data_IF_755145739439
#
_entry.id   IF_755145739439
#
_cell.length_a   1.000
_cell.length_b   1.000
_cell.length_c   1.000
_cell.angle_alpha   90.00
_cell.angle_beta   90.00
_cell.angle_gamma   90.00
#
_symmetry.space_group_name_H-M   'P 1'
#
loop_
_entity.id
_entity.type
_entity.pdbx_description
1 polymer ?
#
# COMPACT_ATOMS: atom_id res chain seq x y z
N UNK A 1 -23.02 -14.92 -17.89
CA UNK A 1 -22.18 -14.77 -16.28
C UNK A 1 -23.04 -14.61 -15.21
N UNK A 2 -24.28 -14.38 -15.82
CA UNK A 2 -25.36 -13.89 -13.83
C UNK A 2 -25.99 -15.96 -13.87
N UNK A 3 -25.87 -15.92 -15.03
CA UNK A 3 -26.36 -17.92 -14.94
C UNK A 3 -25.08 -18.53 -14.17
N UNK A 4 -24.17 -17.91 -14.72
CA UNK A 4 -22.38 -18.80 -13.61
C UNK A 4 -22.90 -18.54 -11.97
N UNK A 5 -23.35 -17.46 -11.81
CA UNK A 5 -23.59 -17.21 -10.37
C UNK A 5 -24.66 -17.97 -10.06
N UNK A 6 -25.59 -18.28 -10.17
CA UNK A 6 -26.73 -18.81 -9.87
C UNK A 6 -26.96 -20.18 -10.00
N UNK A 7 -26.20 -20.90 -10.98
CA UNK A 7 -26.05 -22.26 -11.36
C UNK A 7 -25.11 -22.94 -11.24
N UNK A 8 -23.69 -22.74 -11.17
CA UNK A 8 -22.64 -22.96 -10.67
C UNK A 8 -22.08 -22.98 -8.53
N UNK A 9 -22.48 -21.37 -9.10
CA UNK A 9 -22.43 -21.14 -7.30
C UNK A 9 -23.29 -21.20 -6.50
N UNK A 10 -24.28 -21.73 -6.89
CA UNK A 10 -26.02 -21.84 -6.23
C UNK A 10 -25.87 -20.57 -5.12
N UNK A 11 -25.96 -19.01 -5.75
CA UNK A 11 -26.06 -18.12 -5.08
C UNK A 11 -27.91 -17.71 -5.06
N UNK A 12 -28.24 -17.29 -3.87
CA UNK A 12 -29.52 -16.94 -4.16
C UNK A 12 -29.51 -15.90 -4.97
N UNK A 13 -30.69 -15.51 -6.06
CA UNK A 13 -30.74 -14.21 -6.56
C UNK A 13 -30.47 -12.91 -5.88
N UNK A 14 -31.30 -12.57 -4.78
CA UNK A 14 -30.74 -11.62 -4.05
C UNK A 14 -29.63 -11.66 -3.45
N UNK A 15 -28.95 -12.52 -3.38
CA UNK A 15 -27.65 -12.15 -2.81
C UNK A 15 -26.86 -11.48 -3.88
N UNK A 16 -27.26 -11.95 -5.32
CA UNK A 16 -26.28 -11.89 -6.50
C UNK A 16 -26.50 -10.18 -6.92
N UNK A 17 -27.82 -9.78 -6.69
CA UNK A 17 -28.42 -8.51 -6.75
C UNK A 17 -27.06 -7.55 -5.26
N UNK A 18 -26.92 -8.01 -4.52
CA UNK A 18 -26.19 -7.27 -3.49
C UNK A 18 -24.96 -7.27 -3.94
N UNK A 19 -24.58 -8.45 -4.43
CA UNK A 19 -23.03 -8.54 -5.11
C UNK A 19 -22.86 -7.51 -6.34
N UNK A 20 -23.58 -7.25 -7.27
CA UNK A 20 -23.43 -6.39 -7.97
C UNK A 20 -23.49 -5.26 -8.30
N UNK A 21 -24.47 -4.90 -7.12
CA UNK A 21 -24.36 -3.49 -6.26
C UNK A 21 -23.31 -2.81 -6.19
N UNK A 22 -22.29 -3.93 -4.82
CA UNK A 22 -21.16 -3.80 -4.18
C UNK A 22 -19.66 -4.00 -5.32
N UNK A 23 -20.02 -4.47 -6.54
CA UNK A 23 -19.00 -4.21 -7.41
C UNK A 23 -19.20 -3.09 -8.00
N UNK A 24 -20.23 -2.56 -8.40
CA UNK A 24 -20.60 -1.34 -9.21
C UNK A 24 -19.76 -0.54 -7.89
N UNK A 25 -20.12 -0.40 -6.85
CA UNK A 25 -19.88 0.87 -5.87
C UNK A 25 -18.13 0.73 -5.66
N UNK A 26 -17.56 -0.08 -6.06
CA UNK A 26 -16.26 -0.69 -5.48
C UNK A 26 -15.32 -0.22 -6.67
N UNK A 27 -15.75 -0.42 -7.76
CA UNK A 27 -15.14 -0.77 -9.58
C UNK A 27 -15.68 0.47 -10.30
N UNK A 28 -15.52 1.89 -9.67
CA UNK A 28 -16.70 2.89 -10.34
C UNK A 28 -16.67 2.39 -11.31
N UNK A 29 -18.11 2.18 -11.42
CA UNK A 29 -19.43 1.08 -12.27
C UNK A 29 -18.82 0.30 -13.02
N UNK A 30 -17.90 -0.12 -13.02
CA UNK A 30 -17.06 -1.14 -14.16
C UNK A 30 -17.54 -2.69 -13.87
N UNK A 31 -18.71 -2.82 -14.12
CA UNK A 31 -18.88 -4.77 -14.29
C UNK A 31 -18.24 -5.48 -14.93
N UNK A 32 -16.63 -5.82 -14.75
CA UNK A 32 -16.11 -6.58 -14.97
C UNK A 32 -16.30 -8.14 -14.73
N UNK A 33 -16.03 -9.01 -15.38
CA UNK A 33 -16.35 -10.74 -15.19
C UNK A 33 -15.88 -11.23 -14.24
N UNK A 34 -14.14 -11.00 -14.32
CA UNK A 34 -12.92 -11.68 -13.52
C UNK A 34 -13.47 -11.21 -12.11
N UNK A 35 -13.34 -9.76 -11.99
CA UNK A 35 -13.65 -9.39 -10.93
C UNK A 35 -14.98 -9.47 -9.67
N UNK A 36 -16.27 -10.17 -10.89
CA UNK A 36 -17.08 -10.37 -9.93
C UNK A 36 -17.03 -11.85 -9.64
N UNK A 37 -16.21 -12.62 -10.45
CA UNK A 37 -15.91 -14.00 -9.83
C UNK A 37 -14.78 -14.14 -8.49
N UNK A 38 -14.17 -13.07 -8.61
CA UNK A 38 -13.25 -13.25 -7.54
C UNK A 38 -14.07 -13.23 -6.20
N UNK A 39 -14.94 -11.89 -6.06
CA UNK A 39 -15.75 -11.75 -4.94
C UNK A 39 -16.74 -12.87 -4.59
N UNK A 40 -18.12 -13.55 -5.83
CA UNK A 40 -18.52 -14.43 -5.71
C UNK A 40 -17.71 -15.65 -5.18
N UNK A 41 -16.55 -16.17 -5.44
CA UNK A 41 -15.89 -16.98 -5.21
C UNK A 41 -15.99 -16.66 -3.44
N UNK A 42 -15.46 -15.69 -3.50
CA UNK A 42 -15.31 -15.20 -1.67
C UNK A 42 -16.29 -15.00 -0.83
N UNK A 43 -17.55 -15.01 -1.16
CA UNK A 43 -18.84 -14.94 -1.13
C UNK A 43 -19.67 -16.00 -0.54
N UNK A 44 -19.26 -16.85 -1.14
CA UNK A 44 -19.51 -18.81 -1.47
C UNK A 44 -18.32 -19.14 0.11
N UNK A 45 -17.32 -19.01 -0.05
CA UNK A 45 -16.19 -20.06 0.98
C UNK A 45 -16.83 -18.89 2.49
N UNK A 46 -17.53 -17.76 2.48
CA UNK A 46 -17.84 -16.78 3.78
C UNK A 46 -18.95 -17.42 3.72
N UNK A 47 -20.25 -18.70 3.26
CA UNK A 47 -21.09 -19.15 2.86
C UNK A 47 -22.51 -18.59 3.03
N UNK A 48 -22.11 -16.89 2.36
CA UNK A 48 -23.10 -16.30 2.53
C UNK A 48 -24.53 -16.61 1.85
N UNK A 49 -25.64 -16.48 2.16
CA UNK A 49 -26.86 -17.67 1.74
C UNK A 49 -28.38 -16.27 1.88
N UNK A 50 -27.87 -15.27 2.75
CA UNK A 50 -29.05 -14.24 2.47
C UNK A 50 -28.30 -13.32 2.25
N UNK A 51 -29.54 -12.42 2.08
CA UNK A 51 -29.28 -10.83 1.68
C UNK A 51 -28.91 -9.83 2.98
N UNK A 52 -29.38 -10.46 4.00
CA UNK A 52 -28.75 -9.74 5.25
C UNK A 52 -27.29 -9.93 5.43
N UNK A 53 -26.51 -11.06 5.28
CA UNK A 53 -25.25 -11.78 5.29
C UNK A 53 -24.53 -10.79 4.38
N UNK A 54 -25.04 -10.81 2.95
CA UNK A 54 -24.44 -9.96 2.14
C UNK A 54 -24.55 -9.05 2.55
N UNK A 55 -25.32 -8.22 2.99
CA UNK A 55 -25.22 -6.78 3.34
C UNK A 55 -24.22 -6.32 4.63
N UNK A 56 -24.34 -7.17 5.40
CA UNK A 56 -23.36 -6.87 6.84
C UNK A 56 -22.08 -7.14 6.02
N UNK A 57 -21.48 -7.99 5.34
CA UNK A 57 -20.10 -8.00 4.90
C UNK A 57 -19.75 -6.70 4.00
N UNK A 58 -20.95 -6.00 2.88
CA UNK A 58 -20.52 -5.26 1.94
C UNK A 58 -20.31 -3.96 2.91
N UNK A 59 -20.89 -3.87 4.60
CA UNK A 59 -20.77 -2.90 5.20
C UNK A 59 -19.16 -2.77 5.92
N UNK A 60 -19.36 -4.33 6.69
CA UNK A 60 -18.25 -4.47 7.43
C UNK A 60 -16.40 -4.73 6.29
N UNK A 61 -16.61 -4.61 5.08
CA UNK A 61 -15.84 -3.55 4.05
C UNK A 61 -15.48 -2.13 4.30
N UNK A 62 -14.78 -1.85 5.04
CA UNK A 62 -14.50 -0.41 4.75
C UNK A 62 -13.98 -0.21 3.47
N UNK A 63 -14.85 0.88 2.65
CA UNK A 63 -14.78 1.57 1.15
C UNK A 63 -13.24 1.59 1.11
N UNK A 64 -12.38 1.09 0.46
CA UNK A 64 -10.91 1.72 0.53
C UNK A 64 -11.05 2.85 0.62
N UNK A 65 -10.92 3.46 1.09
CA UNK A 65 -10.88 5.15 1.03
C UNK A 65 -9.14 5.20 1.34
N UNK A 66 -8.61 5.69 0.13
CA UNK A 66 -6.99 5.74 0.18
C UNK A 66 -6.68 6.87 1.34
N UNK A 67 -6.55 5.98 3.21
CA UNK A 67 -6.33 6.95 3.92
C UNK A 67 -5.04 7.20 3.37
N UNK A 68 -4.71 8.52 2.80
CA UNK A 68 -3.03 8.30 2.79
C UNK A 68 -2.25 8.59 4.26
N UNK A 69 -1.63 7.01 4.08
CA UNK A 69 -1.12 6.35 4.79
C UNK A 69 0.66 7.44 5.03
N UNK A 70 0.29 8.49 6.06
CA UNK A 70 2.01 9.16 5.79
C UNK A 70 2.83 8.30 6.67
N UNK A 71 3.32 7.35 5.77
CA UNK A 71 4.23 6.53 5.89
C UNK A 71 5.84 7.76 5.85
N UNK A 72 6.16 7.43 7.11
CA UNK A 72 7.15 8.59 7.30
C UNK A 72 8.73 7.38 6.74
N UNK A 73 8.93 7.68 5.84
CA UNK A 73 9.90 6.74 5.09
C UNK A 73 11.01 7.39 6.23
N UNK A 74 11.56 6.30 7.05
CA UNK A 74 12.45 6.18 7.99
C UNK A 74 13.39 5.26 7.33
N UNK A 75 14.52 6.06 7.12
CA UNK A 75 15.81 5.06 6.72
C UNK A 75 16.57 4.28 7.80
N UNK A 76 16.57 2.75 7.00
CA UNK A 76 17.15 1.80 8.33
C UNK A 76 18.57 2.43 8.88
N UNK A 77 18.52 1.51 9.80
CA UNK A 77 19.73 2.06 11.13
C UNK A 77 20.68 1.67 10.24
N UNK A 78 21.15 0.56 9.58
CA UNK A 78 22.59 0.31 8.99
C UNK A 78 23.05 1.78 8.40
N UNK A 79 22.10 2.88 8.01
CA UNK A 79 22.38 3.47 7.10
C UNK A 79 23.62 4.55 7.43
N UNK A 80 22.82 5.29 9.06
CA UNK A 80 23.06 5.90 10.14
C UNK A 80 25.12 5.70 10.42
N UNK A 81 24.73 4.15 10.65
CA UNK A 81 26.46 3.43 10.96
C UNK A 81 27.28 3.86 9.88
N UNK A 82 26.21 3.74 8.79
CA UNK A 82 27.59 3.62 7.35
C UNK A 82 28.22 5.59 7.26
N UNK A 83 27.39 6.13 7.40
CA UNK A 83 27.62 7.74 7.05
C UNK A 83 28.95 8.05 8.46
N UNK A 84 28.10 7.57 9.72
CA UNK A 84 29.36 7.89 10.92
C UNK A 84 30.90 7.36 10.33
N UNK A 85 31.09 6.22 10.33
CA UNK A 85 32.15 4.91 9.24
C UNK A 85 32.55 6.25 8.68
N UNK A 86 31.89 6.48 7.49
CA UNK A 86 32.73 7.67 6.46
C UNK A 86 33.26 8.78 6.69
N UNK A 87 32.77 9.31 7.94
CA UNK A 87 33.34 10.29 8.48
C UNK A 87 34.22 10.22 9.38
N UNK A 88 34.27 8.99 10.17
CA UNK A 88 35.53 8.66 10.95
C UNK A 88 36.43 8.37 9.79
N UNK A 89 36.30 7.83 8.71
CA UNK A 89 37.22 8.10 7.77
C UNK A 89 38.24 8.77 7.19
N UNK A 90 37.48 9.80 6.61
CA UNK A 90 37.86 10.94 5.90
C UNK A 90 38.64 12.12 7.26
N UNK A 91 37.91 12.03 8.90
CA UNK A 91 38.53 12.73 9.76
C UNK A 91 40.47 12.04 10.22
N UNK A 92 39.91 10.91 10.05
CA UNK A 92 41.54 10.09 10.21
C UNK A 92 42.47 10.38 8.92
N UNK A 93 41.97 10.55 7.62
CA UNK A 93 42.86 11.03 6.46
C UNK A 93 43.76 12.24 6.60
N UNK A 94 42.84 13.38 7.41
CA UNK A 94 43.29 14.69 7.32
C UNK A 94 44.52 14.83 8.58
N UNK A 95 45.90 14.98 8.07
CA UNK A 95 46.79 15.36 8.97
C UNK A 95 46.87 16.71 9.35
N UNK A 96 47.25 16.99 10.60
CA UNK A 96 47.64 18.14 10.92
C UNK A 96 47.96 19.48 10.07
N UNK A 97 48.61 19.13 9.50
CA UNK A 97 49.91 19.86 8.34
C UNK A 97 48.77 20.13 7.25
N UNK A 98 47.31 19.58 6.46
CA UNK A 98 47.05 19.45 5.84
C UNK A 98 45.70 20.40 5.89
N UNK A 99 45.23 20.57 7.24
CA UNK A 99 44.34 21.51 7.90
C UNK A 99 44.40 22.89 7.94
N UNK A 100 46.14 23.29 8.05
CA UNK A 100 46.49 24.14 8.42
C UNK A 100 46.53 24.71 6.99
N UNK A 101 47.32 23.94 6.10
CA UNK A 101 47.38 24.70 4.33
C UNK A 101 45.42 24.67 3.50
N UNK A 102 44.56 24.37 4.26
CA UNK A 102 43.18 24.26 4.14
C UNK A 102 42.59 25.94 4.74
N UNK A 103 43.20 26.00 5.89
CA UNK A 103 42.67 27.13 6.55
C UNK A 103 43.42 28.39 5.65
N UNK A 104 44.84 28.21 5.59
CA UNK A 104 44.96 29.57 4.72
C UNK A 104 44.64 29.77 3.62
N UNK A 105 44.19 28.75 2.42
CA UNK A 105 43.32 28.80 1.46
C UNK A 105 41.93 29.43 1.36
N UNK A 106 41.27 29.55 2.81
CA UNK A 106 40.12 29.64 2.86
C UNK A 106 39.86 31.12 3.28
N UNK A 107 41.22 31.45 4.33
CA UNK A 107 41.34 33.13 4.52
C UNK A 107 41.75 34.02 3.57
N UNK A 108 42.02 33.33 2.60
CA UNK A 108 43.01 34.36 1.36
C UNK A 108 41.26 34.62 0.19
N UNK A 109 40.24 33.57 0.24
CA UNK A 109 39.54 33.35 -0.47
C UNK A 109 38.15 34.90 -0.16
N UNK A 110 38.34 35.25 1.03
CA UNK A 110 37.57 36.10 1.74
C UNK A 110 37.62 38.08 1.61
N UNK A 111 39.23 37.85 0.80
CA UNK A 111 39.76 39.58 0.14
C UNK A 111 39.44 39.66 -0.78
#
# INVERSE_FOLDING_TARGET
MLEYLNLDLKLPAEVVNVLIDYVLNINENRLTKRFVEVIATTWVREKVTTKEQAMALTKKTPAFKSQPSKKKDVLPDYYEKMKAKEKEETLNIISEEEEEEIARKLKGLGE
#
